data_IF_303141713224
#
_entry.id   IF_303141713224
#
_cell.length_a   1.000
_cell.length_b   1.000
_cell.length_c   1.000
_cell.angle_alpha   90.00
_cell.angle_beta   90.00
_cell.angle_gamma   90.00
#
_symmetry.space_group_name_H-M   'P 1'
#
loop_
_entity.id
_entity.type
_entity.pdbx_description
1 polymer ?
#
# COMPACT_ATOMS: atom_id res chain seq x y z
N UNK A 1 46.88 1.23 4.65
CA UNK A 1 46.27 2.84 4.81
C UNK A 1 45.43 2.11 5.79
N UNK A 2 45.39 3.05 7.82
CA UNK A 2 44.25 2.69 8.50
C UNK A 2 43.81 3.99 8.33
N UNK A 3 42.16 4.43 8.20
CA UNK A 3 41.66 5.38 8.32
C UNK A 3 41.65 5.83 9.56
N UNK A 4 41.91 7.25 9.93
CA UNK A 4 42.22 7.99 10.85
C UNK A 4 41.11 8.46 11.60
N UNK A 5 40.20 7.09 12.45
CA UNK A 5 38.73 7.31 13.05
C UNK A 5 39.34 8.27 14.04
N UNK A 6 38.47 9.79 13.89
CA UNK A 6 38.74 10.94 14.66
C UNK A 6 38.09 10.79 16.39
N UNK A 7 38.33 10.43 17.28
CA UNK A 7 37.18 10.02 18.76
C UNK A 7 36.38 11.14 18.84
N UNK A 8 36.49 12.60 18.20
CA UNK A 8 35.52 13.03 18.37
C UNK A 8 34.35 13.18 17.57
N UNK A 9 34.61 12.46 16.27
CA UNK A 9 33.45 12.37 15.36
C UNK A 9 32.30 10.75 15.75
N UNK A 10 33.17 9.79 16.73
CA UNK A 10 31.83 8.78 17.43
C UNK A 10 31.45 9.50 18.64
N UNK A 11 32.22 10.70 19.59
CA UNK A 11 31.35 10.72 20.51
C UNK A 11 29.70 11.57 19.93
N UNK A 12 30.34 12.12 19.12
CA UNK A 12 29.17 13.41 18.20
C UNK A 12 27.98 12.72 17.69
N UNK A 13 28.77 11.37 16.82
CA UNK A 13 27.89 10.13 16.25
C UNK A 13 26.81 9.71 17.38
N UNK A 14 27.43 9.33 18.51
CA UNK A 14 26.12 8.50 19.37
C UNK A 14 25.70 9.75 20.15
N UNK A 15 26.22 10.63 20.30
CA UNK A 15 25.47 11.41 20.94
C UNK A 15 24.08 11.93 20.16
N UNK A 16 24.22 12.06 18.79
CA UNK A 16 23.18 12.45 18.07
C UNK A 16 22.05 11.27 18.11
N UNK A 17 22.74 9.60 17.86
CA UNK A 17 22.06 8.36 17.35
C UNK A 17 21.24 8.51 19.26
N UNK A 18 22.03 9.03 20.15
CA UNK A 18 21.90 8.93 21.89
C UNK A 18 19.99 9.92 21.55
N UNK A 19 20.18 10.84 20.66
CA UNK A 19 18.89 12.19 21.03
C UNK A 19 18.22 12.00 19.63
N UNK A 20 18.36 10.60 18.56
CA UNK A 20 17.95 10.77 17.50
C UNK A 20 16.81 9.52 18.00
N UNK A 21 17.47 8.68 19.42
CA UNK A 21 16.84 7.35 20.03
C UNK A 21 15.44 7.94 20.79
N UNK A 22 15.84 9.19 21.73
CA UNK A 22 14.62 9.71 22.24
C UNK A 22 13.86 10.87 21.58
N UNK A 23 13.87 10.84 20.06
CA UNK A 23 12.84 11.77 19.35
C UNK A 23 12.27 10.20 18.47
N UNK A 24 12.63 8.81 18.68
CA UNK A 24 11.45 8.06 18.11
C UNK A 24 9.95 7.98 18.70
N UNK A 25 8.97 7.74 18.41
CA UNK A 25 7.63 7.90 18.85
C UNK A 25 7.56 6.08 19.06
N UNK A 26 7.72 5.40 19.71
CA UNK A 26 7.25 4.08 20.19
C UNK A 26 6.13 3.85 20.85
N UNK A 27 4.81 5.07 20.97
CA UNK A 27 3.91 4.76 21.25
C UNK A 27 2.64 4.40 19.98
N UNK A 28 1.97 3.54 20.49
CA UNK A 28 0.61 3.24 19.57
C UNK A 28 -0.18 4.03 18.61
N UNK A 29 0.52 5.56 18.66
CA UNK A 29 0.11 6.25 17.96
C UNK A 29 0.66 6.40 16.59
N UNK A 30 1.86 6.29 16.44
CA UNK A 30 2.91 5.88 15.56
C UNK A 30 2.59 5.12 14.52
N UNK A 31 2.22 5.22 13.57
CA UNK A 31 1.70 4.91 12.40
C UNK A 31 2.69 3.85 10.90
N UNK A 32 3.87 3.97 11.78
CA UNK A 32 4.96 2.89 11.78
C UNK A 32 4.90 1.94 12.42
N UNK A 33 4.64 2.19 13.60
CA UNK A 33 4.08 0.62 14.63
C UNK A 33 2.61 -0.32 14.64
N UNK A 34 1.80 1.11 14.21
CA UNK A 34 0.45 0.45 14.25
C UNK A 34 -0.19 1.14 12.96
N UNK A 35 -0.31 0.71 12.05
CA UNK A 35 -0.85 0.96 10.81
C UNK A 35 -1.95 0.25 10.62
N UNK A 36 -3.38 1.00 9.83
CA UNK A 36 -4.51 0.84 9.98
C UNK A 36 -4.91 0.46 8.66
N UNK A 37 -5.10 -0.64 8.29
CA UNK A 37 -5.57 -0.78 6.74
C UNK A 37 -6.71 -0.30 6.51
N UNK A 38 -7.26 -0.31 5.26
CA UNK A 38 -8.61 0.09 4.85
C UNK A 38 -9.07 1.82 5.26
N UNK A 39 -8.70 2.28 6.71
CA UNK A 39 -8.94 4.09 6.67
C UNK A 39 -8.42 5.13 5.76
N UNK A 40 -8.49 6.15 5.39
CA UNK A 40 -8.69 7.25 4.51
C UNK A 40 -6.93 7.03 4.28
N UNK A 41 -6.47 7.61 3.36
CA UNK A 41 -4.56 7.78 3.15
C UNK A 41 -3.87 6.30 2.91
N UNK A 42 -4.48 5.43 2.64
CA UNK A 42 -3.45 4.34 1.56
C UNK A 42 -4.37 3.12 0.89
N UNK A 43 -3.72 2.89 -0.39
CA UNK A 43 -4.15 2.22 -1.49
C UNK A 43 -3.45 0.85 -1.33
N UNK A 44 -4.21 -0.46 -0.93
CA UNK A 44 -3.73 -1.91 -1.45
C UNK A 44 -3.24 -2.27 -2.21
N UNK A 45 -2.66 -2.44 -2.84
CA UNK A 45 -1.62 -3.40 -4.06
C UNK A 45 -1.75 -4.17 -3.80
N UNK A 46 -2.89 -5.71 -4.97
CA UNK A 46 -3.04 -7.04 -4.45
C UNK A 46 -2.48 -7.64 -5.79
N UNK A 47 -2.60 -8.72 -5.77
CA UNK A 47 -2.26 -9.81 -7.24
C UNK A 47 -1.25 -9.51 -7.57
N UNK A 48 0.25 -8.68 -7.03
CA UNK A 48 1.58 -8.70 -7.59
C UNK A 48 2.69 -8.90 -6.93
N UNK A 49 3.89 -9.07 -7.35
CA UNK A 49 4.89 -9.81 -6.73
C UNK A 49 5.84 -8.62 -5.98
N UNK A 50 5.76 -8.52 -4.98
CA UNK A 50 6.67 -7.22 -4.09
C UNK A 50 8.10 -6.77 -5.09
N UNK A 51 8.60 -7.99 -5.46
CA UNK A 51 10.08 -8.18 -6.11
C UNK A 51 10.37 -7.98 -7.18
N UNK A 52 9.04 -7.64 -8.25
CA UNK A 52 8.49 -6.87 -9.71
C UNK A 52 8.62 -5.95 -9.40
N UNK A 53 7.75 -5.43 -8.20
CA UNK A 53 6.79 -3.76 -8.12
C UNK A 53 8.39 -3.21 -7.66
N UNK A 54 9.18 -4.01 -6.75
CA UNK A 54 10.53 -3.14 -6.40
C UNK A 54 11.04 -2.82 -7.26
N UNK A 55 11.68 -3.94 -8.45
CA UNK A 55 12.73 -3.57 -9.25
C UNK A 55 11.84 -2.52 -10.20
N UNK A 56 10.84 -2.63 -11.11
CA UNK A 56 9.95 -1.74 -11.75
C UNK A 56 10.09 -0.17 -11.07
N UNK A 57 9.82 0.18 -9.85
CA UNK A 57 10.30 1.33 -9.09
C UNK A 57 11.49 1.68 -9.08
N UNK A 58 12.21 0.75 -8.10
CA UNK A 58 14.01 0.94 -8.63
C UNK A 58 14.52 1.76 -9.87
N UNK A 59 13.74 1.39 -11.26
CA UNK A 59 14.33 1.44 -12.72
C UNK A 59 13.98 3.24 -13.33
N UNK A 60 13.26 3.37 -12.36
CA UNK A 60 11.84 4.79 -12.51
C UNK A 60 10.85 4.89 -13.45
N UNK A 61 10.32 3.12 -13.23
CA UNK A 61 9.55 3.38 -14.45
C UNK A 61 8.12 4.23 -13.97
N UNK A 62 6.99 4.02 -15.03
CA UNK A 62 5.86 4.66 -14.48
C UNK A 62 4.69 2.81 -14.32
N UNK A 63 4.65 3.20 -13.05
CA UNK A 63 3.29 2.22 -12.71
C UNK A 63 1.92 2.36 -12.62
N UNK A 64 0.89 2.12 -13.33
CA UNK A 64 -0.07 2.31 -13.25
C UNK A 64 -0.89 2.06 -12.53
N UNK A 65 -1.95 2.42 -11.39
CA UNK A 65 -2.80 2.10 -10.97
C UNK A 65 -4.09 1.60 -11.85
N UNK A 66 -4.48 0.11 -11.76
CA UNK A 66 -5.41 -0.94 -12.27
C UNK A 66 -6.47 -0.73 -11.59
N UNK A 67 -7.93 -0.42 -11.31
CA UNK A 67 -9.02 -0.82 -10.52
C UNK A 67 -9.48 -1.95 -10.90
N UNK A 68 -10.35 -2.80 -9.85
CA UNK A 68 -11.47 -4.04 -10.48
C UNK A 68 -12.69 -3.11 -11.26
N UNK A 69 -13.35 -3.57 -12.25
CA UNK A 69 -14.58 -3.23 -13.02
C UNK A 69 -15.62 -3.47 -12.02
N UNK A 70 -16.61 -2.09 -12.59
CA UNK A 70 -17.70 -1.97 -11.32
C UNK A 70 -18.54 -2.88 -12.25
N UNK A 71 -19.33 -4.06 -11.45
CA UNK A 71 -20.15 -4.98 -11.24
C UNK A 71 -21.22 -5.06 -13.03
N UNK A 72 -21.65 -4.92 -13.89
CA UNK A 72 -22.31 -5.26 -14.85
C UNK A 72 -23.78 -5.71 -14.23
N UNK A 73 -24.81 -5.10 -14.68
CA UNK A 73 -26.26 -5.55 -14.59
C UNK A 73 -26.02 -7.20 -14.44
N UNK A 74 -25.82 -8.24 -15.50
CA UNK A 74 -25.66 -9.40 -16.17
C UNK A 74 -24.71 -10.32 -14.95
N UNK A 75 -23.61 -9.58 -14.28
CA UNK A 75 -22.63 -10.19 -13.77
C UNK A 75 -23.57 -10.17 -12.01
N UNK A 76 -24.24 -8.90 -12.07
CA UNK A 76 -25.53 -8.98 -11.13
C UNK A 76 -26.07 -9.67 -10.76
N UNK A 77 -27.00 -10.11 -11.68
CA UNK A 77 -27.76 -11.26 -12.03
C UNK A 77 -27.21 -12.46 -11.41
N UNK A 78 -26.41 -13.24 -12.31
CA UNK A 78 -25.66 -14.29 -12.32
C UNK A 78 -25.29 -14.64 -10.95
N UNK A 79 -24.78 -13.39 -10.37
CA UNK A 79 -24.38 -13.65 -9.03
C UNK A 79 -25.58 -13.18 -7.88
N UNK A 80 -26.29 -13.71 -8.20
CA UNK A 80 -27.35 -13.16 -7.08
C UNK A 80 -27.78 -11.99 -6.34
N UNK A 81 -27.34 -11.01 -7.08
CA UNK A 81 -27.68 -9.53 -6.23
C UNK A 81 -28.93 -8.96 -6.93
N UNK A 82 -29.38 -9.29 -7.72
CA UNK A 82 -30.67 -8.80 -8.76
C UNK A 82 -31.62 -10.18 -9.64
N UNK A 83 -32.47 -9.88 -8.88
CA UNK A 83 -33.35 -10.94 -9.78
C UNK A 83 -34.47 -10.10 -10.80
N UNK A 84 -34.69 -10.48 -12.24
CA UNK A 84 -35.64 -10.00 -12.91
C UNK A 84 -37.10 -10.56 -12.53
N UNK A 85 -37.96 -9.55 -12.16
CA UNK A 85 -39.40 -9.45 -11.72
C UNK A 85 -39.88 -10.26 -13.22
N UNK A 86 -40.80 -11.55 -12.84
CA UNK A 86 -41.16 -12.28 -14.23
C UNK A 86 -42.39 -11.31 -14.58
N UNK A 87 -43.24 -10.70 -13.61
CA UNK A 87 -44.74 -10.33 -13.80
C UNK A 87 -43.84 -8.75 -14.74
N UNK A 88 -43.31 -7.85 -14.20
CA UNK A 88 -42.95 -6.72 -14.48
C UNK A 88 -41.44 -6.23 -15.02
N UNK A 89 -40.42 -7.26 -15.36
CA UNK A 89 -39.68 -7.13 -16.38
C UNK A 89 -38.46 -6.50 -15.73
N UNK A 90 -39.02 -5.49 -14.10
CA UNK A 90 -38.07 -4.75 -13.46
C UNK A 90 -36.99 -5.33 -12.58
N UNK A 91 -36.12 -4.89 -12.73
CA UNK A 91 -34.67 -5.28 -11.32
C UNK A 91 -35.85 -5.16 -10.27
N UNK A 92 -35.50 -6.21 -9.49
CA UNK A 92 -35.90 -6.60 -7.71
C UNK A 92 -34.84 -6.45 -7.17
N UNK A 93 -33.88 -5.56 -6.63
CA UNK A 93 -32.59 -6.00 -5.97
C UNK A 93 -32.59 -6.86 -4.83
N UNK A 94 -32.27 -7.84 -4.35
CA UNK A 94 -32.43 -8.98 -3.38
C UNK A 94 -31.51 -8.54 -2.03
N UNK A 95 -29.89 -8.15 -2.86
CA UNK A 95 -29.13 -7.61 -1.83
C UNK A 95 -28.77 -6.42 -2.29
N UNK A 96 -27.57 -6.00 -1.40
CA UNK A 96 -27.05 -4.65 -1.40
C UNK A 96 -26.05 -4.83 -2.49
N UNK A 97 -25.52 -4.17 -3.06
CA UNK A 97 -24.39 -4.09 -3.98
C UNK A 97 -23.37 -4.45 -3.57
N UNK A 98 -22.59 -5.21 -3.88
CA UNK A 98 -21.62 -5.48 -3.73
C UNK A 98 -20.23 -4.67 -3.23
N UNK A 99 -19.35 -5.30 -2.27
CA UNK A 99 -18.22 -4.18 -2.51
C UNK A 99 -17.22 -4.37 -3.30
N UNK A 100 -15.94 -3.39 -3.06
CA UNK A 100 -14.89 -3.72 -3.80
C UNK A 100 -14.04 -5.11 -3.61
N UNK A 101 -14.44 -5.10 -2.25
CA UNK A 101 -13.93 -6.50 -1.81
C UNK A 101 -14.39 -7.95 -2.45
N UNK A 102 -15.90 -7.59 -1.75
CA UNK A 102 -16.51 -8.88 -2.27
C UNK A 102 -16.53 -9.42 -3.80
N UNK A 103 -16.21 -8.39 -5.22
CA UNK A 103 -16.55 -8.20 -6.19
C UNK A 103 -15.35 -8.99 -6.49
N UNK A 104 -14.06 -8.82 -6.14
CA UNK A 104 -12.69 -8.82 -6.29
C UNK A 104 -12.65 -10.67 -5.93
N UNK A 105 -13.27 -11.17 -5.14
CA UNK A 105 -13.21 -12.87 -4.54
C UNK A 105 -13.62 -13.09 -5.76
N UNK A 106 -15.08 -12.62 -6.52
CA UNK A 106 -15.79 -13.29 -7.57
C UNK A 106 -14.96 -13.25 -8.80
N UNK A 107 -14.32 -11.95 -8.86
CA UNK A 107 -13.71 -12.09 -9.96
C UNK A 107 -12.24 -12.78 -9.98
N UNK A 108 -12.05 -13.56 -8.68
CA UNK A 108 -10.93 -14.64 -8.12
C UNK A 108 -9.88 -14.16 -8.20
N UNK A 109 -9.41 -12.54 -7.86
CA UNK A 109 -8.58 -11.72 -7.10
C UNK A 109 -8.54 -12.40 -5.82
N UNK A 110 -7.45 -12.45 -5.64
CA UNK A 110 -5.91 -12.91 -4.08
C UNK A 110 -6.90 -11.79 -3.34
N UNK A 111 -7.68 -11.75 -2.04
CA UNK A 111 -7.83 -10.66 -1.07
C UNK A 111 -7.09 -10.98 0.00
N UNK A 112 -5.93 -12.32 0.17
CA UNK A 112 -5.54 -12.59 1.64
C UNK A 112 -4.07 -11.44 1.81
N UNK A 113 -4.04 -10.75 2.90
CA UNK A 113 -3.21 -10.01 3.14
C UNK A 113 -1.18 -10.95 3.10
N UNK A 114 -1.15 -11.89 3.35
CA UNK A 114 -0.37 -12.95 3.18
C UNK A 114 0.46 -13.15 1.55
N UNK A 115 1.79 -13.54 1.59
CA UNK A 115 2.12 -13.50 0.24
C UNK A 115 1.64 -14.99 -0.34
N UNK A 116 2.08 -14.95 -1.21
CA UNK A 116 1.97 -16.55 -1.73
C UNK A 116 2.82 -17.36 -1.91
N UNK A 117 2.26 -18.30 -1.22
CA UNK A 117 3.18 -19.57 -0.80
C UNK A 117 3.74 -19.90 -1.67
N UNK A 118 3.46 -20.12 -3.23
CA UNK A 118 3.45 -20.86 -4.32
C UNK A 118 3.57 -19.52 -5.60
N UNK A 119 4.56 -19.15 -5.94
CA UNK A 119 4.67 -18.42 -7.26
C UNK A 119 5.40 -19.10 -8.20
N UNK A 120 4.50 -19.17 -9.46
CA UNK A 120 5.23 -19.91 -10.62
C UNK A 120 6.11 -19.19 -11.44
N UNK A 121 6.69 -19.78 -12.10
CA UNK A 121 7.46 -19.31 -13.34
C UNK A 121 6.93 -18.62 -14.21
N UNK A 122 5.79 -18.63 -14.56
CA UNK A 122 4.88 -18.35 -15.93
C UNK A 122 3.80 -17.18 -15.02
N UNK A 123 3.61 -16.88 -13.53
CA UNK A 123 3.19 -16.10 -12.91
C UNK A 123 3.82 -14.79 -12.80
N UNK A 124 5.09 -14.97 -12.56
CA UNK A 124 6.20 -14.22 -12.46
C UNK A 124 6.96 -13.76 -14.09
N UNK A 125 6.56 -14.22 -14.99
CA UNK A 125 6.95 -13.51 -16.60
C UNK A 125 5.52 -12.55 -16.45
N UNK A 126 4.42 -13.29 -16.38
CA UNK A 126 3.87 -12.26 -16.69
C UNK A 126 3.09 -11.03 -16.21
N UNK A 127 3.46 -11.11 -14.59
CA UNK A 127 4.02 -10.16 -14.18
C UNK A 127 5.37 -8.65 -14.63
N UNK A 128 5.94 -9.64 -15.01
CA UNK A 128 7.86 -8.61 -15.43
C UNK A 128 7.34 -7.99 -16.41
N UNK A 129 6.07 -8.47 -17.30
CA UNK A 129 5.88 -7.10 -18.51
C UNK A 129 4.90 -6.46 -18.06
N UNK A 130 3.60 -6.51 -17.28
CA UNK A 130 2.59 -5.29 -17.42
C UNK A 130 3.42 -4.70 -15.75
N UNK A 131 2.67 -3.32 -16.32
CA UNK A 131 3.60 -1.45 -15.47
C UNK A 131 1.91 -1.27 -14.64
N UNK A 132 0.74 -2.24 -15.09
CA UNK A 132 -0.44 -2.00 -14.21
C UNK A 132 -0.02 -2.78 -13.20
N UNK A 133 -0.74 -1.30 -11.90
CA UNK A 133 -0.40 -2.59 -10.70
C UNK A 133 -2.20 -2.84 -10.03
N UNK A 134 -2.85 -3.91 -9.41
CA UNK A 134 -3.72 -4.52 -9.55
C UNK A 134 -4.50 -3.54 -8.12
N UNK A 135 -5.52 -2.98 -8.01
CA UNK A 135 -5.76 -2.49 -6.77
C UNK A 135 -7.31 -3.27 -6.38
N UNK A 136 -7.74 -3.57 -5.16
CA UNK A 136 -9.26 -3.85 -4.96
C UNK A 136 -10.02 -2.96 -4.41
N UNK A 137 -10.33 -1.92 -5.49
CA UNK A 137 -11.31 -0.50 -5.32
C UNK A 137 -11.44 -0.55 -6.75
N UNK A 138 -12.89 -0.40 -7.02
CA UNK A 138 -13.75 0.65 -8.23
C UNK A 138 -13.06 1.60 -8.76
N UNK A 139 -13.35 1.95 -9.87
CA UNK A 139 -12.49 3.09 -10.89
C UNK A 139 -12.79 4.60 -9.61
N UNK A 140 -14.01 4.88 -9.64
CA UNK A 140 -14.09 6.19 -9.17
C UNK A 140 -13.69 6.07 -7.32
N UNK A 141 -14.00 4.68 -6.58
CA UNK A 141 -13.63 4.91 -5.36
C UNK A 141 -12.08 5.51 -5.18
N UNK A 142 -11.13 4.56 -6.39
CA UNK A 142 -9.78 4.52 -6.81
C UNK A 142 -9.39 5.40 -6.62
N UNK A 143 -9.79 6.45 -8.09
CA UNK A 143 -9.63 8.11 -8.16
C UNK A 143 -9.94 8.64 -7.16
N UNK A 144 -11.06 9.12 -6.37
CA UNK A 144 -11.09 9.47 -5.23
C UNK A 144 -10.12 9.12 -4.23
N UNK A 145 -9.92 8.45 -3.91
CA UNK A 145 -8.35 7.79 -2.73
C UNK A 145 -7.23 8.12 -3.47
N UNK A 146 -6.98 8.06 -4.94
CA UNK A 146 -5.23 8.84 -5.14
C UNK A 146 -5.20 10.57 -5.23
N UNK A 147 -6.64 10.69 -5.40
CA UNK A 147 -6.90 12.48 -5.48
C UNK A 147 -6.68 12.68 -4.44
N UNK A 148 -7.38 12.10 -2.90
CA UNK A 148 -7.01 12.60 -1.97
C UNK A 148 -5.42 12.49 -1.39
N UNK A 149 -4.98 11.27 -1.86
CA UNK A 149 -3.07 10.89 -1.20
C UNK A 149 -2.43 12.19 -2.31
N UNK A 150 -2.38 11.95 -3.23
CA UNK A 150 -1.71 13.09 -4.32
C UNK A 150 -1.90 14.22 -3.71
N UNK A 151 -3.07 14.92 -3.30
CA UNK A 151 -3.13 16.35 -2.81
C UNK A 151 -2.56 16.44 -1.58
N UNK A 152 -2.77 15.56 -0.17
CA UNK A 152 -1.57 15.38 0.94
C UNK A 152 -0.24 15.58 0.60
N UNK A 153 -0.02 14.99 -0.11
CA UNK A 153 1.50 14.57 -0.83
C UNK A 153 2.16 15.59 -0.96
N UNK A 154 1.36 16.57 -2.15
CA UNK A 154 1.54 17.90 -2.67
C UNK A 154 1.37 18.78 -2.14
N UNK A 155 0.37 18.93 -0.73
CA UNK A 155 0.50 19.69 0.28
C UNK A 155 1.80 19.94 1.57
N UNK A 156 2.21 18.46 1.63
CA UNK A 156 3.46 18.24 2.68
C UNK A 156 4.56 19.01 1.83
N UNK A 157 4.63 18.46 0.68
CA UNK A 157 6.11 19.19 -0.19
C UNK A 157 5.92 20.66 -0.11
N UNK A 158 4.78 21.23 -0.76
CA UNK A 158 4.28 22.79 -0.48
C UNK A 158 5.27 22.94 1.21
N UNK A 159 4.54 22.97 2.23
CA UNK A 159 4.73 23.31 3.27
C UNK A 159 5.90 23.00 3.94
N UNK A 160 6.36 21.80 3.73
CA UNK A 160 7.56 21.69 4.64
C UNK A 160 8.69 21.22 3.68
N UNK A 161 8.93 20.95 2.38
CA UNK A 161 9.99 20.43 1.78
C UNK A 161 9.71 18.82 1.43
N UNK A 162 8.99 18.17 2.26
CA UNK A 162 9.33 16.51 2.41
C UNK A 162 8.18 15.75 1.86
N UNK A 163 8.32 14.83 1.01
CA UNK A 163 7.54 14.06 0.33
C UNK A 163 7.05 12.84 1.29
N UNK A 164 5.94 12.79 1.92
CA UNK A 164 4.63 11.93 2.75
C UNK A 164 4.41 10.87 2.12
N UNK A 165 4.83 10.87 0.52
CA UNK A 165 4.19 9.32 -0.26
C UNK A 165 4.99 8.25 -0.08
N UNK A 166 4.47 6.80 -0.06
CA UNK A 166 5.69 5.64 0.42
C UNK A 166 4.79 4.43 -0.11
N UNK A 167 5.56 3.87 -1.31
CA UNK A 167 4.70 2.30 -0.86
C UNK A 167 5.36 1.54 0.19
N UNK A 168 4.65 0.71 0.85
CA UNK A 168 5.22 0.19 2.06
C UNK A 168 5.34 -1.64 1.62
N UNK A 169 6.34 -1.98 1.35
CA UNK A 169 6.72 -3.08 1.22
C UNK A 169 6.59 -4.27 2.64
N UNK A 170 6.14 -4.68 2.71
CA UNK A 170 5.64 -6.10 4.01
C UNK A 170 5.26 -5.21 4.86
N UNK A 171 4.75 -5.93 5.81
CA UNK A 171 3.88 -5.72 7.05
C UNK A 171 4.38 -6.62 8.05
N UNK A 172 4.61 -6.66 9.50
CA UNK A 172 5.23 -7.20 10.56
C UNK A 172 3.76 -7.14 11.46
N UNK A 173 3.42 -8.18 11.78
CA UNK A 173 1.94 -8.24 12.80
C UNK A 173 3.10 -8.81 13.84
N UNK A 174 2.30 -7.79 15.05
CA UNK A 174 3.13 -7.63 16.18
C UNK A 174 1.82 -7.44 17.47
N UNK A 175 2.35 -8.06 18.52
CA UNK A 175 1.30 -7.68 19.80
C UNK A 175 2.07 -7.08 20.69
N UNK A 176 1.34 -6.19 21.24
CA UNK A 176 1.64 -5.42 22.48
C UNK A 176 2.62 -5.91 23.55
N UNK A 177 1.81 -7.03 23.72
CA UNK A 177 2.11 -8.34 25.08
C UNK A 177 1.81 -9.98 24.54
N UNK A 178 2.24 -10.76 25.49
CA UNK A 178 1.69 -11.89 24.94
C UNK A 178 0.24 -12.28 25.34
N UNK A 179 -0.32 -11.73 26.16
CA UNK A 179 -1.60 -11.58 26.58
C UNK A 179 -2.81 -10.56 26.01
N UNK A 180 -2.15 -9.71 24.51
CA UNK A 180 -2.99 -8.88 23.90
C UNK A 180 -2.97 -9.20 22.38
N UNK A 181 -4.53 -10.01 22.77
CA UNK A 181 -5.61 -9.75 21.24
C UNK A 181 -5.55 -9.29 20.12
N UNK A 182 -5.21 -7.91 20.21
CA UNK A 182 -5.38 -7.07 19.27
C UNK A 182 -3.91 -6.94 18.14
N UNK A 183 -3.53 -7.63 16.74
CA UNK A 183 -2.64 -7.29 16.43
C UNK A 183 -2.50 -5.94 16.22
N UNK A 184 -1.21 -5.27 15.94
CA UNK A 184 -0.81 -4.32 15.00
C UNK A 184 0.42 -4.58 14.02
N UNK A 185 -0.14 -3.96 13.08
CA UNK A 185 0.87 -4.00 11.59
C UNK A 185 2.08 -2.41 11.93
N UNK A 186 3.35 -2.98 11.40
CA UNK A 186 4.33 -2.18 11.09
C UNK A 186 4.94 -2.54 9.71
N UNK A 187 5.18 -1.58 8.95
CA UNK A 187 5.06 -1.76 7.49
C UNK A 187 7.06 -1.54 7.87
N UNK A 188 7.43 -3.30 6.78
CA UNK A 188 8.99 -3.32 7.08
C UNK A 188 9.90 -2.12 6.21
N UNK A 189 9.45 -2.16 4.92
CA UNK A 189 10.32 -0.68 4.31
C UNK A 189 9.38 0.46 3.44
N UNK A 190 9.79 0.81 3.23
CA UNK A 190 8.72 2.49 2.65
C UNK A 190 10.00 2.69 1.39
N UNK A 191 9.20 2.42 0.35
CA UNK A 191 9.82 3.27 -1.09
C UNK A 191 9.27 4.84 -1.14
N UNK A 192 9.62 5.92 -0.98
CA UNK A 192 9.36 7.04 -1.70
C UNK A 192 8.96 7.43 -3.20
N UNK A 193 7.51 8.04 -3.16
CA UNK A 193 6.96 7.58 -4.58
C UNK A 193 5.98 9.18 -4.68
N UNK A 194 5.91 9.09 -5.85
CA UNK A 194 5.26 10.86 -6.54
C UNK A 194 3.95 9.78 -7.23
N UNK A 195 2.90 10.28 -6.79
CA UNK A 195 1.67 10.34 -7.52
C UNK A 195 1.52 11.20 -8.48
N UNK A 196 1.05 10.70 -9.85
CA UNK A 196 0.66 11.76 -10.60
C UNK A 196 -0.33 11.40 -11.46
N UNK A 197 -1.00 12.72 -12.09
CA UNK A 197 -2.41 12.62 -12.60
C UNK A 197 -2.29 12.25 -13.75
N UNK A 198 -2.76 11.11 -14.71
CA UNK A 198 -2.78 11.44 -15.86
C UNK A 198 -4.13 11.48 -17.18
N UNK A 199 -4.20 11.18 -17.81
CA UNK A 199 -5.55 11.07 -18.86
C UNK A 199 -6.87 10.36 -18.24
N UNK A 200 -7.85 11.28 -18.81
CA UNK A 200 -9.31 10.26 -18.48
C UNK A 200 -9.20 9.00 -19.54
N UNK A 201 -9.97 8.36 -18.89
CA UNK A 201 -10.11 6.60 -19.39
C UNK A 201 -11.32 6.72 -19.69
N UNK A 202 -11.55 6.70 -20.67
CA UNK A 202 -12.85 6.98 -21.30
C UNK A 202 -14.15 6.10 -20.95
N UNK A 203 -13.30 4.68 -20.99
CA UNK A 203 -14.08 3.49 -20.61
C UNK A 203 -14.91 3.32 -19.26
N UNK A 204 -13.78 3.72 -18.30
CA UNK A 204 -14.41 3.79 -16.50
C UNK A 204 -14.93 5.85 -16.15
N UNK A 205 -15.00 6.49 -17.18
CA UNK A 205 -15.20 7.75 -16.93
C UNK A 205 -14.04 8.49 -15.62
N UNK A 206 -13.10 7.49 -15.55
CA UNK A 206 -12.16 8.22 -14.10
C UNK A 206 -10.44 8.36 -15.22
N UNK A 207 -10.03 9.13 -14.39
CA UNK A 207 -8.45 9.36 -14.51
C UNK A 207 -7.40 8.63 -14.34
N UNK A 208 -6.77 8.28 -15.36
CA UNK A 208 -5.63 7.16 -14.91
C UNK A 208 -4.98 7.76 -13.83
N UNK A 209 -4.13 7.71 -13.01
CA UNK A 209 -2.51 7.68 -12.21
C UNK A 209 -1.89 6.77 -12.28
N UNK A 210 -0.40 7.16 -11.78
CA UNK A 210 0.57 6.37 -11.73
C UNK A 210 1.39 6.80 -10.51
N UNK A 211 1.97 5.73 -10.26
CA UNK A 211 3.17 6.40 -9.21
C UNK A 211 4.95 6.18 -9.71
N UNK A 212 5.77 6.83 -9.64
CA UNK A 212 7.43 6.94 -9.48
C UNK A 212 7.93 6.97 -8.59
N UNK A 213 9.17 6.22 -8.59
CA UNK A 213 9.79 6.57 -7.49
C UNK A 213 10.64 7.78 -7.63
N UNK A 214 11.03 8.66 -6.55
CA UNK A 214 11.31 9.63 -6.16
C UNK A 214 12.66 10.28 -6.30
N UNK A 215 13.60 8.98 -6.39
CA UNK A 215 14.76 8.93 -6.13
C UNK A 215 15.30 9.11 -4.89
N UNK A 216 14.30 9.85 -3.88
CA UNK A 216 14.86 9.84 -1.88
C UNK A 216 14.99 8.14 -1.71
N UNK A 217 16.14 8.41 -0.61
CA UNK A 217 16.10 7.35 -0.13
C UNK A 217 15.45 6.22 0.63
N UNK A 218 15.50 4.75 0.26
CA UNK A 218 14.69 3.85 0.97
C UNK A 218 14.58 3.76 1.88
N UNK A 219 13.63 3.62 2.83
CA UNK A 219 13.29 4.03 4.07
C UNK A 219 12.80 2.49 5.13
N UNK A 220 13.72 1.84 5.85
CA UNK A 220 13.58 1.00 6.70
C UNK A 220 12.88 1.64 8.18
N UNK A 221 11.73 0.59 8.31
CA UNK A 221 11.51 1.50 9.99
C UNK A 221 11.59 1.01 10.68
N UNK A 222 12.78 2.16 11.11
CA UNK A 222 13.35 2.63 12.57
C UNK A 222 12.54 2.53 14.05
N UNK A 223 11.41 2.42 13.65
CA UNK A 223 10.65 2.62 14.76
C UNK A 223 10.27 0.33 15.30
N UNK A 224 9.81 0.45 13.75
CA UNK A 224 9.61 -0.90 14.22
C UNK A 224 11.16 -1.96 14.97
N UNK A 225 12.01 -1.80 14.23
CA UNK A 225 13.89 -2.03 14.65
C UNK A 225 13.96 -1.58 16.11
N UNK A 226 13.50 -0.23 16.52
CA UNK A 226 14.07 -0.31 18.15
C UNK A 226 12.88 -0.90 19.58
N UNK A 227 11.75 -1.03 18.58
CA UNK A 227 10.74 -1.74 19.18
C UNK A 227 11.07 -2.83 18.97
N UNK A 228 11.42 -3.72 18.13
CA UNK A 228 11.90 -5.08 18.24
C UNK A 228 13.22 -5.59 19.06
N UNK A 229 14.33 -4.32 18.87
CA UNK A 229 15.24 -4.27 20.12
C UNK A 229 14.97 -4.39 21.51
N UNK A 230 13.88 -3.12 21.82
CA UNK A 230 13.60 -3.08 23.12
C UNK A 230 12.87 -4.13 23.81
N UNK A 231 12.11 -4.57 23.23
CA UNK A 231 10.95 -5.58 23.45
C UNK A 231 10.78 -7.10 23.16
N UNK A 232 11.86 -7.38 22.34
CA UNK A 232 11.97 -8.82 22.08
C UNK A 232 13.53 -9.08 22.19
N UNK A 233 14.67 -8.12 22.35
CA UNK A 233 16.40 -8.58 21.89
C UNK A 233 16.56 -8.53 20.81
N UNK A 234 15.65 -8.52 19.27
CA UNK A 234 16.38 -9.13 17.86
C UNK A 234 16.47 -7.80 17.49
N UNK A 235 17.53 -7.15 17.40
CA UNK A 235 18.07 -6.59 16.04
C UNK A 235 19.57 -6.37 15.69
#
# INVERSE_FOLDING_TARGET
MKANQNPHDNFAQESIDKLRYRLLDLSARNRLLNFTHGRHGCIRIIDEIPDEIHRLLLSEEELRFKAIPDPSQKELIDAGYIEIDPQTGLDRRIKKDPTSVEWGTVLGFNTNYDLLEQITADDIRSKQTDKAIQTLMFPSEMEARLRGLRAKAETAIEETGSNICYVAFGFLEWFESPDSDKPRHAPLVLVPVRIAKGKLNSATGTYNYTITYTGEDILPNLSLREKLRIDFGLA
#
